data_IF_312107061552
#
_entry.id   IF_312107061552
#
_cell.length_a   1.000
_cell.length_b   1.000
_cell.length_c   1.000
_cell.angle_alpha   90.00
_cell.angle_beta   90.00
_cell.angle_gamma   90.00
#
_symmetry.space_group_name_H-M   'P 1'
#
loop_
_entity.id
_entity.type
_entity.pdbx_description
1 polymer ?
#
# COMPACT_ATOMS: atom_id res chain seq x y z
N UNK A 1 -0.96 -0.36 10.19
CA UNK A 1 -2.33 -0.62 9.40
C UNK A 1 -3.25 0.95 10.13
N UNK A 2 -3.17 0.97 11.50
CA UNK A 2 -3.91 1.92 12.13
C UNK A 2 -2.97 3.21 11.22
N UNK A 3 -1.99 3.34 11.08
CA UNK A 3 -1.63 4.77 11.00
C UNK A 3 -2.21 5.53 9.30
N UNK A 4 -2.79 3.92 8.68
CA UNK A 4 -3.11 4.12 7.12
C UNK A 4 -4.53 4.58 7.40
N UNK A 5 -5.53 3.96 8.59
CA UNK A 5 -6.69 4.50 8.70
C UNK A 5 -6.90 6.08 9.43
N UNK A 6 -5.84 6.09 10.00
CA UNK A 6 -6.51 7.49 10.90
C UNK A 6 -5.81 8.33 9.30
N UNK A 7 -5.08 8.41 8.38
CA UNK A 7 -4.81 9.24 7.06
C UNK A 7 -5.72 9.18 6.33
N UNK A 8 -6.90 7.91 6.23
CA UNK A 8 -7.86 8.00 5.44
C UNK A 8 -9.03 8.48 6.01
N UNK A 9 -9.12 8.99 7.40
CA UNK A 9 -10.36 9.74 8.25
C UNK A 9 -9.73 10.80 8.54
N UNK A 10 -8.82 10.84 8.60
CA UNK A 10 -8.14 12.92 8.42
C UNK A 10 -8.68 13.31 7.09
N UNK A 11 -8.34 12.58 6.05
CA UNK A 11 -8.67 13.13 4.73
C UNK A 11 -9.52 13.33 4.30
N UNK A 12 -10.82 12.45 4.80
CA UNK A 12 -12.49 12.42 4.53
C UNK A 12 -12.87 13.95 5.56
N UNK A 13 -12.54 14.00 6.78
CA UNK A 13 -12.82 15.30 7.93
C UNK A 13 -12.30 16.45 7.07
N UNK A 14 -11.07 16.27 6.19
CA UNK A 14 -10.85 17.40 5.34
C UNK A 14 -11.59 17.75 4.03
N UNK A 15 -12.07 17.21 3.52
CA UNK A 15 -12.99 17.10 2.48
C UNK A 15 -14.49 17.67 2.71
N UNK A 16 -14.96 17.42 4.22
CA UNK A 16 -16.07 17.83 4.75
C UNK A 16 -15.94 18.98 4.95
N UNK A 17 -14.75 20.05 5.99
CA UNK A 17 -14.32 20.88 6.65
C UNK A 17 -14.37 22.04 5.62
N UNK A 18 -15.21 22.91 6.03
CA UNK A 18 -15.09 24.62 5.29
C UNK A 18 -14.51 25.54 6.13
N UNK A 19 -14.03 25.32 7.24
CA UNK A 19 -12.82 26.12 7.76
C UNK A 19 -11.90 25.93 7.14
N UNK A 20 -10.52 26.79 6.40
CA UNK A 20 -9.67 26.63 5.76
C UNK A 20 -8.63 26.02 6.39
N UNK A 21 -7.65 26.62 8.02
CA UNK A 21 -7.21 26.44 8.53
C UNK A 21 -7.56 24.89 9.40
N UNK A 22 -8.99 24.44 9.46
CA UNK A 22 -8.97 23.31 10.18
C UNK A 22 -8.66 22.37 9.18
N UNK A 23 -9.09 22.46 7.83
CA UNK A 23 -9.16 22.08 6.60
C UNK A 23 -7.76 21.70 6.57
N UNK A 24 -6.89 22.18 6.33
CA UNK A 24 -4.96 22.33 6.34
C UNK A 24 -5.32 21.38 7.52
N UNK A 25 -4.81 21.70 8.66
CA UNK A 25 -4.75 20.85 9.84
C UNK A 25 -4.86 18.95 9.83
N UNK A 26 -5.89 19.06 8.98
CA UNK A 26 -6.42 17.70 9.13
C UNK A 26 -5.58 17.15 7.66
N UNK A 27 -4.85 17.67 6.56
CA UNK A 27 -4.39 17.25 5.76
C UNK A 27 -3.08 16.61 6.31
N UNK A 28 -2.62 17.97 7.14
CA UNK A 28 -1.18 18.29 7.94
C UNK A 28 -0.84 16.87 8.34
N UNK A 29 -2.43 16.37 9.42
CA UNK A 29 -1.89 15.31 10.44
C UNK A 29 -2.06 14.09 9.33
N UNK A 30 -2.92 13.70 8.34
CA UNK A 30 -3.44 12.77 7.36
C UNK A 30 -1.67 12.36 6.80
N UNK A 31 -0.80 13.17 6.70
CA UNK A 31 0.15 13.39 5.88
C UNK A 31 1.45 12.77 6.74
N UNK A 32 1.34 13.51 7.97
CA UNK A 32 2.56 12.41 9.10
C UNK A 32 1.82 11.32 9.55
N UNK A 33 0.32 10.85 9.35
CA UNK A 33 0.57 9.53 9.68
C UNK A 33 0.91 8.51 8.47
N UNK A 34 0.67 9.23 7.30
CA UNK A 34 1.00 8.11 5.76
C UNK A 34 2.55 8.05 6.26
N UNK A 35 3.38 8.99 6.44
CA UNK A 35 4.87 9.22 6.86
C UNK A 35 5.12 7.96 7.91
N UNK A 36 4.53 8.09 8.73
CA UNK A 36 4.48 7.09 10.04
C UNK A 36 4.26 5.70 9.14
N UNK A 37 3.48 5.47 8.61
CA UNK A 37 2.66 4.25 8.00
C UNK A 37 3.92 3.61 7.10
N UNK A 38 4.97 4.81 6.38
CA UNK A 38 5.56 4.11 5.40
C UNK A 38 6.76 4.12 6.24
N UNK A 39 7.39 4.64 7.59
CA UNK A 39 8.81 4.40 8.42
C UNK A 39 8.23 3.45 8.95
N UNK A 40 7.76 2.87 9.31
CA UNK A 40 6.65 1.35 10.25
C UNK A 40 7.12 0.47 9.00
N UNK A 41 6.47 0.10 7.83
CA UNK A 41 6.84 -0.77 6.68
C UNK A 41 8.36 -0.50 6.49
N UNK A 42 9.16 0.50 5.89
CA UNK A 42 10.22 0.65 6.12
C UNK A 42 10.72 -0.34 6.91
N UNK A 43 11.16 -0.39 8.29
CA UNK A 43 11.87 -0.46 9.23
C UNK A 43 11.70 -2.04 9.30
N UNK A 44 10.31 -2.57 9.01
CA UNK A 44 9.83 -4.22 9.53
C UNK A 44 11.01 -4.51 7.86
N UNK A 45 11.02 -4.08 7.09
CA UNK A 45 11.57 -4.76 5.58
C UNK A 45 13.21 -4.29 5.89
N UNK A 46 13.72 -3.48 6.48
CA UNK A 46 14.91 -3.54 6.95
C UNK A 46 15.31 -4.66 7.56
N UNK A 47 14.69 -4.74 8.66
CA UNK A 47 14.59 -6.36 9.58
C UNK A 47 14.38 -7.50 9.04
N UNK A 48 13.39 -7.77 8.38
CA UNK A 48 12.66 -9.01 7.31
C UNK A 48 12.11 -8.28 6.33
N UNK A 49 12.80 -8.83 5.88
CA UNK A 49 12.24 -8.19 4.15
C UNK A 49 10.67 -9.19 3.65
N UNK A 50 10.73 -10.73 4.05
CA UNK A 50 9.97 -11.64 3.92
C UNK A 50 8.49 -11.33 4.84
N UNK A 51 8.88 -11.07 5.80
CA UNK A 51 8.17 -10.97 6.51
C UNK A 51 7.04 -9.42 6.21
N UNK A 52 7.84 -8.52 6.00
CA UNK A 52 7.32 -7.41 5.59
C UNK A 52 6.46 -6.97 4.14
N UNK A 53 6.60 -8.00 3.53
CA UNK A 53 6.27 -8.08 2.40
C UNK A 53 4.93 -8.78 2.29
N UNK A 54 4.42 -9.83 3.33
CA UNK A 54 3.72 -10.63 3.82
C UNK A 54 2.71 -10.01 4.36
N UNK A 55 3.36 -9.16 5.42
CA UNK A 55 2.12 -7.86 5.74
C UNK A 55 1.34 -7.27 4.66
N UNK A 56 1.95 -7.10 3.42
CA UNK A 56 0.78 -6.68 2.72
C UNK A 56 0.34 -6.97 1.87
N UNK A 57 0.23 -8.57 1.90
CA UNK A 57 -0.21 -9.61 1.50
C UNK A 57 -1.82 -10.23 1.88
N UNK A 58 -1.73 -9.37 3.69
CA UNK A 58 -2.60 -9.98 4.61
C UNK A 58 -3.62 -8.68 4.75
N UNK A 59 -4.82 -9.22 4.97
CA UNK A 59 -6.02 -7.92 5.55
C UNK A 59 -5.86 -7.96 6.67
N UNK A 60 -6.41 -6.76 7.50
CA UNK A 60 -6.77 -6.26 8.59
C UNK A 60 -7.90 -6.70 9.61
N UNK A 61 -7.84 -8.23 9.81
CA UNK A 61 -9.05 -8.32 10.67
C UNK A 61 -9.51 -7.42 11.78
N UNK A 62 -8.58 -6.53 12.20
CA UNK A 62 -9.42 -5.29 13.02
C UNK A 62 -9.87 -4.09 12.57
N UNK A 63 -10.01 -4.30 10.99
CA UNK A 63 -10.60 -3.06 10.37
C UNK A 63 -11.46 -3.92 8.83
N UNK A 64 -12.05 -5.00 8.66
CA UNK A 64 -13.47 -5.14 8.12
C UNK A 64 -12.06 -5.95 7.14
N UNK A 65 -11.22 -6.45 7.27
CA UNK A 65 -10.79 -6.94 6.26
C UNK A 65 -10.19 -6.70 4.76
N UNK A 66 -9.41 -5.37 5.46
CA UNK A 66 -8.86 -4.64 3.61
C UNK A 66 -7.71 -4.65 3.94
N UNK A 67 -7.27 -4.52 2.87
CA UNK A 67 -5.84 -4.56 2.23
C UNK A 67 -5.02 -3.45 2.45
N UNK A 68 -3.90 -3.70 3.30
CA UNK A 68 -3.08 -2.22 3.37
C UNK A 68 -3.07 -0.72 2.34
N UNK A 69 -2.87 -2.20 0.85
CA UNK A 69 -2.85 -1.55 -0.64
C UNK A 69 -3.86 -0.55 -1.14
N UNK A 70 -4.97 -1.54 -0.70
CA UNK A 70 -6.07 -0.85 -0.91
C UNK A 70 -6.73 0.43 -0.14
N UNK A 71 -6.05 0.52 1.46
CA UNK A 71 -6.50 1.28 1.99
C UNK A 71 -5.74 2.75 1.65
N UNK A 72 -4.29 2.86 1.83
CA UNK A 72 -3.55 3.11 1.32
C UNK A 72 -3.72 4.31 -0.02
N UNK A 73 -4.02 3.51 -1.29
CA UNK A 73 -5.02 3.83 -2.47
C UNK A 73 -5.70 4.56 -2.21
N UNK A 74 -7.06 4.36 -1.51
CA UNK A 74 -8.46 4.58 -1.38
C UNK A 74 -7.61 6.53 -0.43
N UNK A 75 -6.87 6.36 0.83
CA UNK A 75 -6.49 7.56 1.28
C UNK A 75 -5.49 8.06 0.88
N UNK A 76 -5.35 8.08 -0.38
CA UNK A 76 -4.05 8.74 -1.30
C UNK A 76 -2.36 8.97 -0.45
N UNK A 77 -2.34 7.82 0.35
CA UNK A 77 -1.08 7.82 1.19
C UNK A 77 0.15 7.02 0.43
N UNK A 78 0.79 8.89 -0.41
CA UNK A 78 1.56 8.50 -1.84
C UNK A 78 3.02 7.94 -1.02
N UNK A 79 3.39 8.45 0.08
CA UNK A 79 4.21 7.96 0.91
C UNK A 79 4.54 6.54 1.04
N UNK A 80 3.98 6.14 1.75
CA UNK A 80 3.26 4.73 1.82
C UNK A 80 3.41 4.25 0.76
N UNK A 81 2.91 4.25 -0.10
CA UNK A 81 3.12 3.67 -1.62
C UNK A 81 4.32 3.90 -2.12
N UNK A 82 5.32 4.47 -2.03
CA UNK A 82 6.50 4.73 -2.33
C UNK A 82 7.30 4.35 -2.26
N UNK A 83 7.37 3.85 -0.35
CA UNK A 83 8.27 2.58 0.37
C UNK A 83 8.93 1.79 -0.76
N UNK A 84 10.07 1.61 0.14
CA UNK A 84 10.76 0.72 -0.66
C UNK A 84 10.01 -0.70 -0.33
N UNK A 85 9.80 -1.10 0.51
CA UNK A 85 8.76 -2.84 0.57
C UNK A 85 7.60 -2.62 -0.52
N UNK A 86 6.90 -1.95 -0.20
CA UNK A 86 5.71 -1.51 -1.53
C UNK A 86 6.32 -1.75 -3.09
N UNK A 87 7.15 -0.78 -3.07
CA UNK A 87 7.84 -0.53 -4.70
C UNK A 87 8.30 -2.24 -4.77
N UNK A 88 9.65 -2.73 -3.80
CA UNK A 88 9.57 -4.09 -4.51
C UNK A 88 8.75 -5.33 -4.65
N UNK A 89 7.57 -5.36 -3.43
CA UNK A 89 6.34 -6.16 -3.55
C UNK A 89 5.88 -5.95 -5.00
N UNK A 90 5.40 -5.34 -5.67
CA UNK A 90 4.96 -4.57 -6.66
C UNK A 90 6.26 -4.63 -7.89
N UNK A 91 7.11 -4.95 -7.79
CA UNK A 91 8.05 -5.40 -8.76
C UNK A 91 7.97 -6.36 -8.67
N UNK A 92 7.70 -7.41 -7.79
CA UNK A 92 8.00 -8.80 -7.32
C UNK A 92 6.24 -9.27 -8.76
N UNK A 93 5.52 -8.65 -8.22
CA UNK A 93 4.09 -9.04 -8.43
C UNK A 93 4.02 -8.89 -10.04
N UNK A 94 4.67 -7.70 -10.32
CA UNK A 94 4.54 -7.54 -11.96
C UNK A 94 5.50 -8.12 -12.69
N UNK A 95 6.95 -8.82 -12.16
CA UNK A 95 7.72 -9.67 -12.66
C UNK A 95 7.14 -11.39 -12.60
N UNK A 96 6.50 -11.42 -11.76
CA UNK A 96 5.65 -12.70 -11.80
C UNK A 96 4.58 -13.15 -13.06
N UNK A 97 3.88 -11.77 -12.93
CA UNK A 97 2.60 -11.36 -13.97
C UNK A 97 3.86 -12.05 -15.52
N UNK A 98 4.53 -11.15 -15.93
CA UNK A 98 5.50 -11.74 -16.54
C UNK A 98 5.61 -12.99 -17.08
N UNK A 99 6.39 -13.62 -16.24
CA UNK A 99 6.67 -15.20 -16.42
C UNK A 99 5.86 -15.69 -16.14
N UNK A 100 4.92 -15.54 -15.93
CA UNK A 100 3.43 -16.46 -15.99
C UNK A 100 2.98 -16.20 -17.24
N UNK A 101 3.02 -15.18 -18.09
CA UNK A 101 2.61 -14.94 -19.60
C UNK A 101 3.29 -16.05 -20.74
N UNK A 102 4.62 -15.44 -20.50
CA UNK A 102 5.85 -16.60 -21.22
C UNK A 102 5.64 -17.65 -21.21
N UNK A 103 5.46 -18.21 -19.76
CA UNK A 103 5.40 -19.93 -19.91
C UNK A 103 4.40 -19.99 -20.03
N UNK A 104 2.81 -19.43 -20.03
CA UNK A 104 2.14 -20.03 -20.96
C UNK A 104 2.15 -19.67 -22.46
N UNK A 105 2.75 -18.55 -23.20
CA UNK A 105 2.65 -18.58 -24.57
C UNK A 105 4.01 -19.82 -25.02
N UNK A 106 4.92 -20.32 -24.73
CA UNK A 106 6.15 -21.43 -24.73
C UNK A 106 4.72 -22.62 -24.75
N UNK A 107 3.81 -23.12 -23.38
CA UNK A 107 3.20 -23.92 -23.47
C UNK A 107 2.11 -24.06 -24.77
N UNK A 108 1.38 -22.62 -24.95
CA UNK A 108 0.77 -23.34 -26.16
C UNK A 108 1.37 -23.54 -27.58
N UNK A 109 2.64 -22.67 -27.71
CA UNK A 109 3.48 -23.28 -28.64
C UNK A 109 4.05 -24.03 -28.80
N UNK A 110 4.47 -25.04 -27.90
CA UNK A 110 4.64 -26.72 -27.88
C UNK A 110 3.33 -27.90 -27.86
N UNK A 111 2.24 -27.15 -28.03
CA UNK A 111 0.98 -27.86 -28.12
C UNK A 111 0.17 -28.03 -29.90
N UNK A 112 1.19 -27.18 -30.45
CA UNK A 112 1.05 -27.10 -31.36
C UNK A 112 1.92 -27.55 -32.93
N UNK A 113 3.01 -27.76 -32.02
CA UNK A 113 3.91 -28.64 -32.86
C UNK A 113 3.88 -30.25 -32.25
#
# INVERSE_FOLDING_TARGET
MAPLFAAQIYRRAARLELESDIKQQYEDYADQFDSHAMSIIDRCFDNDEEFAVDILKYPAVAFYDVYPLQLARKANCELFLASKCVQKYLDHQWFGCINYKRKAIDFRVSNYK
#
